data_IF_047217520674
#
_entry.id   IF_047217520674
#
_cell.length_a   1.000
_cell.length_b   1.000
_cell.length_c   1.000
_cell.angle_alpha   90.00
_cell.angle_beta   90.00
_cell.angle_gamma   90.00
#
_symmetry.space_group_name_H-M   'P 1'
#
loop_
_entity.id
_entity.type
_entity.pdbx_description
1 polymer ?
#
# COMPACT_ATOMS: atom_id res chain seq x y z
N UNK A 1 -38.34 -26.42 52.33
CA UNK A 1 -36.73 -26.12 51.91
C UNK A 1 -36.29 -26.61 50.47
N UNK A 2 -37.08 -28.09 49.77
CA UNK A 2 -37.16 -28.32 48.27
C UNK A 2 -38.03 -27.52 47.56
N UNK A 3 -39.16 -27.38 48.10
CA UNK A 3 -39.91 -26.59 47.18
C UNK A 3 -39.90 -25.19 46.84
N UNK A 4 -38.58 -24.53 47.46
CA UNK A 4 -38.26 -23.30 47.88
C UNK A 4 -37.17 -23.35 46.45
N UNK A 5 -36.20 -24.12 46.59
CA UNK A 5 -35.53 -24.33 45.50
C UNK A 5 -36.08 -24.43 44.01
N UNK A 6 -37.37 -25.23 43.78
CA UNK A 6 -37.79 -25.36 42.63
C UNK A 6 -38.36 -23.98 41.90
N UNK A 7 -39.06 -23.00 42.89
CA UNK A 7 -38.52 -21.52 42.22
C UNK A 7 -37.77 -20.65 42.61
N UNK A 8 -36.91 -20.45 43.31
CA UNK A 8 -35.88 -20.04 42.47
C UNK A 8 -35.36 -20.82 41.23
N UNK A 9 -35.20 -21.91 41.27
CA UNK A 9 -34.57 -22.61 39.92
C UNK A 9 -35.42 -22.54 38.68
N UNK A 10 -36.81 -21.83 38.60
CA UNK A 10 -37.41 -21.12 37.81
C UNK A 10 -37.58 -19.70 37.42
N UNK A 11 -36.63 -19.26 38.55
CA UNK A 11 -36.76 -17.68 38.58
C UNK A 11 -35.16 -17.58 37.37
N UNK A 12 -34.25 -18.53 37.46
CA UNK A 12 -33.18 -18.38 36.69
C UNK A 12 -33.43 -18.66 35.32
N UNK A 13 -34.33 -19.37 34.99
CA UNK A 13 -34.63 -19.88 33.32
C UNK A 13 -35.03 -18.63 32.57
N UNK A 14 -35.60 -17.97 33.05
CA UNK A 14 -35.82 -16.24 32.25
C UNK A 14 -34.60 -15.46 32.43
N UNK A 15 -33.85 -15.59 33.30
CA UNK A 15 -32.52 -14.12 33.03
C UNK A 15 -31.40 -15.01 32.77
N UNK A 16 -31.31 -16.16 32.78
CA UNK A 16 -30.51 -17.60 31.56
C UNK A 16 -30.63 -17.19 30.22
N UNK A 17 -31.79 -16.89 29.86
CA UNK A 17 -32.57 -16.67 28.13
C UNK A 17 -32.17 -15.25 28.36
N UNK A 18 -32.51 -14.25 29.21
CA UNK A 18 -32.17 -12.88 28.64
C UNK A 18 -30.52 -12.87 28.92
N UNK A 19 -29.99 -13.23 29.22
CA UNK A 19 -28.52 -13.06 29.52
C UNK A 19 -27.79 -13.72 27.78
N UNK A 20 -28.53 -14.71 27.69
CA UNK A 20 -28.03 -15.17 25.92
C UNK A 20 -28.35 -14.28 25.30
N UNK A 21 -29.68 -13.90 24.82
CA UNK A 21 -29.85 -12.68 24.20
C UNK A 21 -29.28 -11.52 24.23
N UNK A 22 -28.62 -11.09 25.63
CA UNK A 22 -27.93 -10.06 25.43
C UNK A 22 -26.58 -10.09 25.43
N UNK A 23 -26.19 -11.50 25.34
CA UNK A 23 -24.39 -11.70 24.96
C UNK A 23 -24.91 -11.90 24.09
N UNK A 24 -25.91 -12.43 23.12
CA UNK A 24 -25.63 -12.98 21.71
C UNK A 24 -25.80 -11.55 20.61
N UNK A 25 -26.82 -10.31 21.14
CA UNK A 25 -26.64 -9.16 20.50
C UNK A 25 -25.19 -7.88 20.73
N UNK A 26 -24.29 -8.28 21.76
CA UNK A 26 -23.53 -7.89 21.87
C UNK A 26 -22.06 -8.28 20.90
N UNK A 27 -22.24 -9.36 20.84
CA UNK A 27 -21.21 -10.74 19.81
C UNK A 27 -21.64 -9.86 18.32
N UNK A 28 -23.21 -9.88 18.32
CA UNK A 28 -23.49 -9.76 16.96
C UNK A 28 -23.41 -8.26 16.08
N UNK A 29 -23.17 -7.11 17.28
CA UNK A 29 -22.72 -6.01 16.95
C UNK A 29 -21.23 -5.79 16.86
N UNK A 30 -20.33 -6.65 18.05
CA UNK A 30 -19.02 -6.26 17.90
C UNK A 30 -18.58 -6.99 16.78
N UNK A 31 -19.03 -7.97 16.11
CA UNK A 31 -19.17 -9.14 14.81
C UNK A 31 -19.57 -7.69 13.67
N UNK A 32 -20.31 -7.66 13.25
CA UNK A 32 -20.33 -6.41 12.09
C UNK A 32 -19.46 -5.16 12.14
N UNK A 33 -19.32 -4.55 13.86
CA UNK A 33 -18.24 -3.18 13.71
C UNK A 33 -16.92 -4.39 13.54
N UNK A 34 -16.70 -5.14 13.53
CA UNK A 34 -15.09 -5.94 13.21
C UNK A 34 -14.96 -5.57 11.53
N UNK A 35 -16.14 -6.20 10.89
CA UNK A 35 -16.43 -6.55 9.57
C UNK A 35 -16.24 -5.09 9.00
N UNK A 36 -17.06 -4.03 9.55
CA UNK A 36 -17.19 -2.58 8.72
C UNK A 36 -15.47 -2.07 9.07
N UNK A 37 -14.68 -1.90 10.40
CA UNK A 37 -13.57 -1.98 10.08
C UNK A 37 -12.22 -2.11 9.12
N UNK A 38 -13.06 -3.41 9.30
CA UNK A 38 -11.91 -4.54 7.92
C UNK A 38 -11.98 -3.92 6.92
N UNK A 39 -13.61 -3.84 6.26
CA UNK A 39 -13.44 -2.97 5.27
C UNK A 39 -12.75 -1.43 4.80
N UNK A 40 -13.60 -0.70 5.64
CA UNK A 40 -12.85 0.15 6.14
C UNK A 40 -11.49 0.93 5.95
N UNK A 41 -10.70 -0.88 6.41
CA UNK A 41 -9.31 -0.58 6.71
C UNK A 41 -8.76 -1.13 5.19
N UNK A 42 -9.18 -1.76 4.33
CA UNK A 42 -9.14 -2.09 3.38
C UNK A 42 -9.31 -1.89 2.29
N UNK A 43 -10.64 -0.99 2.48
CA UNK A 43 -10.58 0.15 1.26
C UNK A 43 -9.77 1.27 1.01
N UNK A 44 -9.22 1.92 2.57
CA UNK A 44 -8.75 3.12 2.87
C UNK A 44 -6.83 2.34 2.16
N UNK A 45 -6.50 1.51 2.67
CA UNK A 45 -5.48 1.33 2.25
C UNK A 45 -4.91 0.79 0.81
N UNK A 46 -5.78 0.39 -0.29
CA UNK A 46 -5.87 0.02 -1.49
C UNK A 46 -6.06 1.96 -1.94
N UNK A 47 -7.26 2.66 -1.47
CA UNK A 47 -7.02 3.87 -2.08
C UNK A 47 -5.60 4.32 -2.02
N UNK A 48 -5.42 4.31 -0.69
CA UNK A 48 -3.81 5.38 -0.36
C UNK A 48 -2.63 4.25 -1.46
N UNK A 49 -2.83 3.00 -1.42
CA UNK A 49 -1.73 2.68 -2.53
C UNK A 49 -1.62 2.78 -3.56
N UNK A 50 -2.85 2.84 -4.29
CA UNK A 50 -3.00 3.46 -5.54
C UNK A 50 -2.70 4.41 -5.75
N UNK A 51 -3.79 5.61 -4.55
CA UNK A 51 -3.62 7.13 -5.19
C UNK A 51 -2.01 7.66 -5.08
N UNK A 52 -0.82 7.15 -4.31
CA UNK A 52 0.02 7.59 -4.03
C UNK A 52 1.23 6.45 -4.19
N UNK A 53 2.34 6.99 -5.16
CA UNK A 53 3.78 5.78 -4.66
C UNK A 53 4.59 5.48 -3.63
N UNK A 54 3.54 5.73 -2.73
CA UNK A 54 4.15 4.77 -1.15
C UNK A 54 5.19 4.40 -1.75
N UNK A 55 6.45 4.73 -0.52
CA UNK A 55 7.88 3.76 -0.72
C UNK A 55 6.84 2.45 0.29
N UNK A 56 8.49 1.23 0.65
CA UNK A 56 7.54 0.06 1.32
C UNK A 56 7.72 0.63 2.70
N UNK A 57 8.26 0.98 2.84
CA UNK A 57 8.55 1.53 4.63
C UNK A 57 6.82 1.92 4.99
N UNK A 58 6.39 3.23 4.46
CA UNK A 58 5.08 3.68 4.55
C UNK A 58 4.01 2.51 4.68
N UNK A 59 4.14 1.92 3.04
CA UNK A 59 2.88 1.05 3.12
C UNK A 59 2.79 0.12 4.81
N UNK A 60 3.94 -0.49 4.99
CA UNK A 60 4.29 -1.50 6.12
C UNK A 60 3.55 -0.56 7.74
N UNK A 61 4.31 0.76 7.68
CA UNK A 61 3.61 1.46 9.15
C UNK A 61 1.82 1.38 8.79
N UNK A 62 1.18 1.93 7.82
CA UNK A 62 -0.14 2.19 7.48
C UNK A 62 -0.76 0.18 7.52
N UNK A 63 0.06 -0.51 7.07
CA UNK A 63 -0.42 -1.59 7.26
C UNK A 63 -0.52 -1.87 8.56
N UNK A 64 0.41 -1.96 9.65
CA UNK A 64 0.34 -2.00 11.30
C UNK A 64 -0.61 -1.06 11.83
N UNK A 65 -0.93 0.12 11.43
CA UNK A 65 -1.77 0.93 11.98
C UNK A 65 -3.38 0.31 11.48
N UNK A 66 -3.71 -0.21 10.54
CA UNK A 66 -4.74 -0.77 10.30
C UNK A 66 -5.09 -1.82 11.18
N UNK A 67 -3.85 -3.01 11.17
CA UNK A 67 -4.12 -4.09 12.05
C UNK A 67 -4.25 -3.96 13.37
N UNK A 68 -3.82 -2.84 13.99
CA UNK A 68 -3.65 -1.98 15.72
C UNK A 68 -5.25 -1.39 15.65
N UNK A 69 -5.85 -0.91 14.45
CA UNK A 69 -7.38 -0.57 14.61
C UNK A 69 -8.16 -2.08 14.78
N UNK A 70 -7.89 -3.06 13.54
CA UNK A 70 -8.65 -3.94 13.71
C UNK A 70 -8.62 -4.93 14.87
N UNK A 71 -7.71 -5.15 15.43
CA UNK A 71 -7.18 -5.54 16.60
C UNK A 71 -8.06 -4.97 17.85
N UNK A 72 -7.66 -3.95 18.34
CA UNK A 72 -8.43 -3.05 19.29
C UNK A 72 -9.44 -3.13 19.05
N UNK A 73 -10.49 -3.00 17.80
CA UNK A 73 -11.70 -3.03 17.80
C UNK A 73 -12.10 -4.47 17.97
N UNK A 74 -11.65 -5.44 17.54
CA UNK A 74 -11.95 -6.56 18.14
C UNK A 74 -11.47 -7.36 19.64
N UNK A 75 -10.79 -6.67 19.75
CA UNK A 75 -10.45 -6.91 21.19
C UNK A 75 -11.47 -5.57 22.70
N UNK A 76 -12.27 -5.15 22.21
CA UNK A 76 -12.93 -3.90 22.89
C UNK A 76 -14.36 -4.69 22.34
N UNK A 77 -14.68 -4.76 21.26
CA UNK A 77 -15.94 -5.15 20.99
C UNK A 77 -16.70 -6.77 21.22
N UNK A 78 -15.76 -7.48 20.86
CA UNK A 78 -15.94 -8.84 20.52
C UNK A 78 -15.02 -9.99 21.64
N UNK A 79 -14.14 -9.61 22.05
CA UNK A 79 -13.36 -10.45 23.14
C UNK A 79 -14.21 -9.72 24.78
N UNK A 80 -14.07 -8.35 24.82
CA UNK A 80 -14.58 -7.94 26.06
C UNK A 80 -16.14 -8.14 26.60
N UNK A 81 -17.08 -8.61 25.50
CA UNK A 81 -18.11 -8.80 26.25
C UNK A 81 -18.07 -9.84 26.01
N UNK A 82 -17.48 -11.19 25.44
CA UNK A 82 -17.40 -12.64 25.73
C UNK A 82 -16.93 -12.55 27.08
N UNK A 83 -15.65 -12.47 27.46
CA UNK A 83 -14.87 -12.30 29.03
C UNK A 83 -15.95 -11.81 30.12
N UNK A 84 -16.42 -11.03 29.71
CA UNK A 84 -17.96 -10.27 30.95
C UNK A 84 -18.80 -10.80 31.50
N UNK A 85 -19.20 -11.40 32.22
CA UNK A 85 -20.49 -12.50 32.45
C UNK A 85 -21.00 -11.38 32.63
N UNK A 86 -22.57 -11.27 32.16
CA UNK A 86 -23.51 -10.40 32.32
C UNK A 86 -23.68 -11.55 34.16
N UNK A 87 -23.52 -10.84 35.03
CA UNK A 87 -24.46 -10.90 36.23
C UNK A 87 -25.70 -11.07 36.07
N UNK A 88 -26.57 -11.85 36.42
CA UNK A 88 -27.85 -12.22 37.26
C UNK A 88 -29.13 -10.92 37.41
N UNK A 89 -28.45 -10.23 38.53
CA UNK A 89 -28.70 -8.67 38.56
C UNK A 89 -29.09 -8.02 37.38
N UNK A 90 -27.57 -7.77 36.79
CA UNK A 90 -27.80 -7.13 35.27
C UNK A 90 -28.92 -7.50 34.28
N UNK A 91 -28.98 -8.92 34.36
CA UNK A 91 -30.18 -9.70 33.72
C UNK A 91 -31.67 -8.91 34.05
N UNK A 92 -31.71 -8.98 35.11
CA UNK A 92 -32.76 -9.09 35.95
C UNK A 92 -33.45 -7.46 35.91
N UNK A 93 -32.20 -6.29 36.30
CA UNK A 93 -32.69 -5.39 36.19
C UNK A 93 -32.83 -5.09 34.30
N UNK A 94 -32.31 -5.40 33.52
CA UNK A 94 -32.71 -5.57 31.51
C UNK A 94 -34.08 -5.54 31.69
N UNK A 95 -34.34 -6.95 31.90
CA UNK A 95 -35.74 -7.56 32.39
C UNK A 95 -36.70 -6.37 33.19
N UNK A 96 -36.40 -5.93 34.06
CA UNK A 96 -37.32 -4.69 34.53
C UNK A 96 -37.35 -3.38 34.06
N UNK A 97 -36.47 -3.12 33.02
CA UNK A 97 -36.75 -1.98 32.60
C UNK A 97 -37.52 -2.20 31.33
N UNK A 98 -37.05 -3.32 30.79
CA UNK A 98 -38.77 -3.37 29.55
C UNK A 98 -40.19 -3.38 29.82
N UNK A 99 -40.30 -4.10 31.57
CA UNK A 99 -41.43 -4.27 32.05
C UNK A 99 -41.37 -3.62 33.46
N UNK A 100 -42.04 -2.17 33.30
CA UNK A 100 -42.06 -1.56 34.80
C UNK A 100 -43.03 -2.02 35.84
N UNK A 101 -43.67 -3.46 35.53
CA UNK A 101 -44.99 -3.53 36.05
C UNK A 101 -44.36 -4.59 37.62
N UNK A 102 -43.17 -5.16 37.42
CA UNK A 102 -42.25 -5.83 38.21
C UNK A 102 -41.36 -4.68 39.05
N UNK A 103 -41.48 -3.48 39.62
CA UNK A 103 -41.52 -2.28 40.05
C UNK A 103 -39.92 -3.18 41.07
N UNK A 104 -38.94 -3.61 40.63
CA UNK A 104 -38.12 -4.49 41.68
C UNK A 104 -37.76 -5.46 42.30
N UNK A 105 -38.92 -6.13 41.79
CA UNK A 105 -39.37 -7.51 42.70
C UNK A 105 -38.83 -8.65 42.35
N UNK A 106 -38.03 -8.16 40.43
CA UNK A 106 -37.39 -9.28 40.05
C UNK A 106 -35.74 -9.37 40.91
N UNK A 107 -35.47 -8.20 40.82
CA UNK A 107 -34.01 -8.35 40.91
C UNK A 107 -33.60 -8.39 42.68
N UNK A 108 -34.98 -8.10 42.94
CA UNK A 108 -34.78 -8.15 44.97
C UNK A 108 -34.95 -10.06 44.91
N UNK A 109 -35.71 -10.62 44.40
CA UNK A 109 -36.26 -12.22 43.88
C UNK A 109 -34.91 -12.87 43.49
N UNK A 110 -34.23 -12.21 42.92
CA UNK A 110 -33.13 -12.59 42.69
C UNK A 110 -32.03 -12.68 43.40
N UNK A 111 -31.86 -11.62 44.63
CA UNK A 111 -30.99 -10.82 45.60
C UNK A 111 -31.16 -12.31 46.83
N UNK A 112 -33.03 -12.34 46.95
CA UNK A 112 -33.00 -12.77 48.10
C UNK A 112 -32.93 -14.97 47.94
N UNK A 113 -32.99 -14.85 46.58
CA UNK A 113 -33.10 -16.22 45.88
C UNK A 113 -31.67 -16.58 46.32
N UNK A 114 -30.75 -15.64 46.36
CA UNK A 114 -29.11 -16.27 46.34
C UNK A 114 -28.78 -16.10 48.14
N UNK A 115 -29.36 -15.68 48.37
CA UNK A 115 -29.68 -15.78 50.28
C UNK A 115 -30.26 -16.83 50.54
N UNK A 116 -31.00 -17.13 50.02
CA UNK A 116 -31.92 -18.16 51.03
C UNK A 116 -31.36 -19.52 50.32
N UNK A 117 -30.29 -19.34 49.32
CA UNK A 117 -29.94 -20.95 49.13
C UNK A 117 -28.39 -21.03 49.70
N UNK A 118 -27.96 -19.86 49.90
CA UNK A 118 -27.01 -20.20 50.80
C UNK A 118 -26.29 -20.18 52.12
N UNK A 119 -26.43 -21.48 52.76
CA UNK A 119 -26.42 -21.85 54.34
C UNK A 119 -26.06 -21.24 55.41
N UNK A 120 -24.66 -20.68 55.30
CA UNK A 120 -24.06 -19.41 56.12
C UNK A 120 -24.95 -18.41 56.43
N UNK A 121 -25.22 -17.44 55.11
CA UNK A 121 -25.81 -16.39 55.39
C UNK A 121 -27.78 -16.73 55.84
N UNK A 122 -27.82 -17.73 55.22
CA UNK A 122 -29.22 -18.04 55.73
C UNK A 122 -29.70 -17.78 57.72
N UNK A 123 -28.83 -18.20 58.06
CA UNK A 123 -28.61 -18.07 59.88
C UNK A 123 -28.63 -16.86 60.37
N UNK A 124 -28.01 -15.57 59.84
CA UNK A 124 -28.20 -14.41 59.97
C UNK A 124 -29.13 -13.77 59.56
N UNK A 125 -30.55 -14.12 58.65
CA UNK A 125 -31.18 -13.73 58.03
C UNK A 125 -32.66 -14.36 58.34
N UNK A 126 -32.57 -15.18 59.58
CA UNK A 126 -33.86 -15.90 60.16
C UNK A 126 -35.10 -15.57 60.31
N UNK A 127 -35.17 -14.30 60.70
CA UNK A 127 -36.16 -13.27 61.46
C UNK A 127 -37.25 -12.71 59.85
N UNK A 128 -36.95 -12.82 58.95
CA UNK A 128 -37.19 -12.61 57.42
C UNK A 128 -37.13 -12.93 56.65
N UNK A 129 -36.65 -14.38 56.11
CA UNK A 129 -36.72 -15.48 55.82
C UNK A 129 -38.38 -15.86 55.14
N UNK A 130 -39.35 -15.95 56.16
CA UNK A 130 -40.47 -16.09 55.71
C UNK A 130 -41.21 -15.20 54.67
N UNK A 131 -40.45 -13.98 54.56
CA UNK A 131 -40.96 -13.03 53.68
C UNK A 131 -40.25 -13.04 52.62
N UNK A 132 -39.05 -12.91 52.51
CA UNK A 132 -37.86 -13.14 51.48
C UNK A 132 -38.73 -14.49 50.82
N UNK A 133 -38.82 -15.83 51.10
CA UNK A 133 -39.08 -16.79 50.40
C UNK A 133 -40.54 -16.14 49.90
N UNK A 134 -42.00 -15.84 50.35
CA UNK A 134 -43.01 -15.46 50.08
C UNK A 134 -42.39 -14.42 48.61
N UNK A 135 -41.79 -13.46 48.78
CA UNK A 135 -41.57 -12.60 47.84
C UNK A 135 -41.09 -12.98 46.36
N UNK A 136 -40.17 -14.14 46.59
CA UNK A 136 -39.32 -15.18 45.43
C UNK A 136 -40.46 -16.09 44.88
N UNK A 137 -41.56 -16.73 45.79
CA UNK A 137 -42.43 -17.31 45.15
C UNK A 137 -43.54 -16.64 44.23
N UNK A 138 -44.41 -15.56 45.10
CA UNK A 138 -45.03 -14.67 44.40
C UNK A 138 -44.06 -14.10 43.06
N UNK A 139 -42.94 -13.04 42.79
CA UNK A 139 -42.45 -12.80 41.64
C UNK A 139 -41.91 -13.85 40.71
N UNK A 140 -41.61 -15.21 41.23
CA UNK A 140 -41.52 -16.48 40.33
C UNK A 140 -42.43 -16.71 39.18
N UNK A 141 -44.30 -16.62 40.02
CA UNK A 141 -45.43 -16.86 39.47
C UNK A 141 -45.75 -15.73 38.57
N UNK A 142 -45.62 -14.60 38.69
CA UNK A 142 -45.49 -13.50 37.96
C UNK A 142 -44.60 -13.41 36.83
N UNK A 143 -43.42 -13.73 36.58
CA UNK A 143 -42.54 -14.14 35.84
C UNK A 143 -42.79 -14.81 34.84
N UNK A 144 -43.29 -16.09 35.40
CA UNK A 144 -43.39 -17.38 34.50
C UNK A 144 -44.57 -16.99 33.98
N UNK A 145 -45.79 -16.45 34.40
CA UNK A 145 -46.94 -16.03 33.34
C UNK A 145 -46.66 -14.91 32.43
N UNK A 146 -45.34 -14.11 32.61
CA UNK A 146 -45.17 -12.91 31.56
C UNK A 146 -44.27 -14.48 30.46
N UNK A 147 -44.49 -14.03 29.50
CA UNK A 147 -43.37 -14.43 28.45
C UNK A 147 -42.42 -13.27 28.18
N UNK A 148 -40.87 -13.55 29.01
CA UNK A 148 -39.98 -12.92 28.65
C UNK A 148 -39.72 -12.91 27.47
N UNK A 149 -39.81 -12.04 26.44
CA UNK A 149 -39.56 -12.23 24.56
C UNK A 149 -39.21 -10.41 24.76
N UNK A 150 -38.21 -10.47 23.63
CA UNK A 150 -37.76 -8.85 23.41
C UNK A 150 -37.03 -7.86 24.08
N UNK A 151 -36.51 -8.29 25.09
CA UNK A 151 -35.89 -7.96 25.81
C UNK A 151 -34.34 -7.16 25.06
N UNK A 152 -33.98 -7.15 24.05
CA UNK A 152 -33.21 -6.37 23.18
C UNK A 152 -33.28 -5.79 21.96
N UNK A 153 -33.41 -4.49 21.70
CA UNK A 153 -34.25 -3.87 20.25
C UNK A 153 -33.15 -4.56 19.56
N UNK A 154 -33.50 -5.71 18.42
CA UNK A 154 -32.21 -5.78 16.86
C UNK A 154 -32.60 -4.95 16.54
N UNK A 155 -33.35 -3.64 16.03
CA UNK A 155 -33.01 -2.51 15.13
C UNK A 155 -31.87 -2.06 14.68
N UNK A 156 -31.03 -1.49 16.17
CA UNK A 156 -29.73 -1.05 16.00
C UNK A 156 -28.91 -1.96 15.18
N UNK A 157 -28.79 -3.70 14.96
CA UNK A 157 -28.02 -4.47 14.94
C UNK A 157 -28.16 -4.83 13.57
N UNK A 158 -29.32 -4.56 12.76
CA UNK A 158 -29.83 -4.79 11.75
C UNK A 158 -29.47 -3.91 10.73
N UNK A 159 -29.44 -2.33 11.63
CA UNK A 159 -28.89 -1.27 10.86
C UNK A 159 -27.33 -1.43 11.03
N UNK A 160 -26.73 -2.00 11.34
CA UNK A 160 -25.20 -1.96 11.58
C UNK A 160 -24.81 -3.51 10.47
N UNK A 161 -25.64 -4.50 10.49
CA UNK A 161 -25.23 -5.76 9.61
C UNK A 161 -25.91 -4.96 8.13
N UNK A 162 -26.55 -4.45 7.62
CA UNK A 162 -27.57 -3.51 6.82
C UNK A 162 -26.13 -2.60 5.89
N UNK A 163 -25.20 -1.87 7.18
CA UNK A 163 -24.55 -1.53 6.65
C UNK A 163 -22.99 -1.75 6.29
N UNK A 164 -22.87 -2.88 6.82
CA UNK A 164 -21.61 -4.22 6.62
C UNK A 164 -22.33 -4.90 5.55
N UNK A 165 -23.44 -5.32 4.77
CA UNK A 165 -23.87 -6.01 3.78
C UNK A 165 -23.30 -4.91 2.84
N UNK A 166 -23.79 -3.52 2.91
CA UNK A 166 -23.74 -2.79 1.77
C UNK A 166 -21.74 -2.67 1.38
N UNK A 167 -21.56 -2.71 2.45
CA UNK A 167 -20.24 -2.58 1.82
C UNK A 167 -19.03 -3.82 1.86
N UNK A 168 -19.57 -4.68 2.00
CA UNK A 168 -19.37 -6.39 1.72
C UNK A 168 -19.90 -6.45 0.01
N UNK A 169 -20.85 -5.98 -0.26
CA UNK A 169 -21.48 -5.97 -1.62
C UNK A 169 -20.63 -5.38 -2.77
N UNK A 170 -20.43 -3.86 -1.82
CA UNK A 170 -19.41 -2.67 -2.83
C UNK A 170 -18.22 -3.43 -2.78
N UNK A 171 -17.66 -4.03 -1.73
CA UNK A 171 -16.02 -4.50 -2.03
C UNK A 171 -16.17 -6.04 -2.83
N UNK A 172 -17.29 -6.69 -3.14
CA UNK A 172 -17.73 -7.90 -3.82
C UNK A 172 -17.50 -7.72 -5.39
N UNK A 173 -18.62 -6.62 -5.35
CA UNK A 173 -18.55 -6.23 -6.98
C UNK A 173 -17.21 -5.84 -7.51
N UNK A 174 -16.66 -4.94 -6.92
CA UNK A 174 -15.03 -4.03 -7.20
C UNK A 174 -14.09 -5.04 -7.27
N UNK A 175 -13.99 -6.28 -6.71
CA UNK A 175 -13.31 -7.63 -6.97
C UNK A 175 -13.63 -8.44 -8.06
N UNK A 176 -15.02 -8.88 -7.94
CA UNK A 176 -15.69 -8.84 -9.13
C UNK A 176 -15.15 -8.09 -10.80
N UNK A 177 -14.86 -7.18 -10.57
CA UNK A 177 -14.86 -6.40 -11.90
C UNK A 177 -13.10 -6.17 -12.21
N UNK A 178 -12.25 -6.19 -10.76
CA UNK A 178 -11.21 -5.47 -10.80
C UNK A 178 -10.29 -6.73 -9.99
N UNK A 179 -10.55 -7.86 -10.35
CA UNK A 179 -9.83 -9.20 -9.11
C UNK A 179 -8.42 -9.06 -9.54
N UNK A 180 -7.36 -8.51 -10.62
CA UNK A 180 -5.79 -7.94 -10.59
C UNK A 180 -5.13 -7.63 -9.51
N UNK A 181 -6.42 -6.24 -9.66
CA UNK A 181 -6.07 -4.95 -8.97
C UNK A 181 -6.31 -5.19 -7.13
N UNK A 182 -6.88 -6.15 -6.63
CA UNK A 182 -7.45 -6.90 -5.17
C UNK A 182 -6.35 -8.00 -4.98
N UNK A 183 -5.97 -8.80 -5.82
CA UNK A 183 -4.81 -9.86 -5.76
C UNK A 183 -3.34 -9.20 -5.47
N UNK A 184 -2.85 -8.13 -6.00
CA UNK A 184 -2.15 -7.35 -6.39
C UNK A 184 -2.01 -6.58 -4.75
N UNK A 185 -3.50 -5.75 -4.52
CA UNK A 185 -3.00 -5.04 -2.99
C UNK A 185 -3.06 -6.17 -2.24
N UNK A 186 -3.15 -7.24 -2.35
CA UNK A 186 -3.07 -8.38 -0.96
C UNK A 186 -1.88 -8.59 -0.83
N UNK A 187 -1.11 -8.96 -2.08
CA UNK A 187 0.45 -9.30 -2.25
C UNK A 187 1.20 -8.31 -1.26
N UNK A 188 0.72 -6.92 -1.52
CA UNK A 188 1.22 -5.82 -1.28
C UNK A 188 0.74 -5.35 0.11
N UNK A 189 0.35 -5.70 0.24
CA UNK A 189 -0.79 -5.50 2.01
C UNK A 189 0.61 -6.67 2.97
N UNK A 190 0.46 -7.79 2.00
CA UNK A 190 1.39 -9.06 3.03
C UNK A 190 2.92 -9.14 2.85
N UNK A 191 3.25 -8.66 1.97
CA UNK A 191 4.71 -8.69 1.64
C UNK A 191 5.12 -7.23 0.88
N UNK A 192 4.91 -6.09 1.78
CA UNK A 192 5.41 -4.99 1.81
C UNK A 192 6.90 -4.28 1.01
N UNK A 193 7.68 -5.47 1.40
CA UNK A 193 9.41 -5.37 1.08
C UNK A 193 9.61 -5.78 -0.82
N UNK A 194 9.09 -7.37 -0.85
CA UNK A 194 8.92 -7.43 -1.98
C UNK A 194 7.84 -7.46 -2.95
N UNK A 195 6.81 -6.77 -3.13
CA UNK A 195 5.90 -7.18 -3.82
C UNK A 195 6.42 -6.05 -5.01
N UNK A 196 5.40 -6.37 -5.95
CA UNK A 196 5.67 -5.87 -7.39
C UNK A 196 5.05 -4.25 -7.04
N UNK A 197 5.24 -3.48 -8.32
CA UNK A 197 4.97 -2.23 -8.70
C UNK A 197 3.50 -2.62 -9.15
N UNK A 198 2.59 -1.26 -8.81
CA UNK A 198 1.78 -1.52 -9.82
C UNK A 198 1.82 -1.61 -11.41
N UNK A 199 1.17 -2.66 -11.95
CA UNK A 199 1.17 -2.25 -13.16
C UNK A 199 1.07 -0.79 -13.88
N UNK A 200 2.07 -0.06 -14.22
CA UNK A 200 2.21 0.99 -14.96
C UNK A 200 1.33 0.66 -16.39
N UNK A 201 0.67 2.05 -16.64
CA UNK A 201 -0.01 2.23 -17.92
C UNK A 201 0.21 2.27 -19.10
N UNK A 202 1.83 3.19 -19.20
CA UNK A 202 2.54 3.42 -19.70
C UNK A 202 4.09 2.76 -19.12
N UNK A 203 4.84 2.11 -20.60
CA UNK A 203 5.85 1.52 -20.50
C UNK A 203 6.87 2.17 -21.71
N UNK A 204 8.48 2.31 -20.93
CA UNK A 204 8.81 3.17 -22.24
C UNK A 204 10.45 2.56 -22.26
N UNK A 205 10.76 1.79 -23.43
CA UNK A 205 12.14 1.03 -23.53
C UNK A 205 12.85 2.28 -24.25
N UNK A 206 13.86 2.13 -23.91
CA UNK A 206 15.01 2.76 -24.28
C UNK A 206 15.93 2.02 -25.96
N UNK A 207 15.29 2.21 -27.28
CA UNK A 207 16.61 1.36 -28.02
C UNK A 207 17.09 1.81 -28.80
N UNK A 208 17.66 3.30 -28.62
CA UNK A 208 18.80 3.79 -28.83
C UNK A 208 18.87 5.47 -28.08
N UNK A 209 19.95 5.32 -26.96
CA UNK A 209 21.20 4.26 -27.03
C UNK A 209 20.98 3.04 -26.17
N UNK A 210 22.15 1.86 -26.43
CA UNK A 210 21.75 0.89 -25.95
C UNK A 210 22.42 1.21 -24.64
N UNK A 211 23.37 1.38 -24.86
CA UNK A 211 24.11 1.70 -23.49
C UNK A 211 24.02 2.72 -22.38
N UNK A 212 23.80 2.71 -21.22
CA UNK A 212 23.62 3.69 -20.07
C UNK A 212 24.66 4.87 -20.45
N UNK A 213 25.85 4.39 -20.35
CA UNK A 213 26.92 5.42 -21.14
C UNK A 213 27.76 5.12 -22.39
N UNK A 214 26.98 6.31 -23.09
CA UNK A 214 27.49 6.76 -24.64
C UNK A 214 28.57 7.38 -24.51
N UNK A 215 29.58 7.10 -25.44
CA UNK A 215 30.71 7.81 -25.46
C UNK A 215 30.53 8.95 -26.96
N UNK A 216 30.95 9.70 -26.95
CA UNK A 216 30.89 10.47 -28.09
C UNK A 216 31.81 11.62 -28.50
N UNK A 217 31.77 11.88 -29.69
CA UNK A 217 32.93 13.06 -30.04
C UNK A 217 32.59 14.55 -29.83
N UNK A 218 32.84 15.55 -29.85
CA UNK A 218 32.56 16.73 -29.26
C UNK A 218 32.22 17.41 -30.71
N UNK A 219 30.77 17.83 -30.79
CA UNK A 219 29.72 18.20 -31.71
C UNK A 219 28.98 17.36 -32.81
N UNK A 220 29.15 16.13 -32.33
CA UNK A 220 28.43 14.62 -32.80
C UNK A 220 26.79 14.80 -32.34
N UNK A 221 26.14 14.19 -32.85
CA UNK A 221 24.43 14.21 -32.54
C UNK A 221 24.51 13.02 -32.33
N UNK A 222 23.06 12.71 -31.44
CA UNK A 222 22.82 11.46 -30.80
C UNK A 222 21.33 11.13 -31.24
N UNK A 223 20.43 10.55 -31.87
CA UNK A 223 19.35 10.44 -32.11
C UNK A 223 18.62 9.40 -30.58
N UNK A 224 17.90 9.89 -30.19
CA UNK A 224 17.18 9.26 -28.54
C UNK A 224 16.25 8.81 -29.45
N UNK A 225 16.02 7.23 -29.41
CA UNK A 225 14.81 6.42 -29.62
C UNK A 225 14.39 5.86 -28.42
N UNK A 226 12.87 5.63 -28.67
CA UNK A 226 12.03 5.12 -27.41
C UNK A 226 10.71 4.59 -28.05
N UNK A 227 10.73 3.89 -27.33
CA UNK A 227 9.36 2.91 -27.73
C UNK A 227 8.53 2.54 -26.63
N UNK A 228 7.28 3.24 -26.61
CA UNK A 228 6.18 2.71 -25.90
C UNK A 228 5.40 1.02 -25.75
N UNK A 229 5.84 -0.08 -25.00
CA UNK A 229 5.28 -0.90 -24.60
C UNK A 229 4.14 -1.50 -24.05
N UNK A 230 3.51 -0.31 -23.37
CA UNK A 230 2.88 0.15 -22.29
C UNK A 230 1.36 -0.76 -22.77
N UNK A 231 0.22 -1.12 -21.94
CA UNK A 231 -1.07 -1.08 -21.99
C UNK A 231 -1.59 -0.10 -23.05
N UNK A 232 -0.88 1.02 -22.84
CA UNK A 232 -1.38 2.28 -22.98
C UNK A 232 -0.95 2.91 -23.78
N UNK A 233 -0.40 3.74 -24.91
CA UNK A 233 0.79 4.31 -25.57
C UNK A 233 0.19 5.78 -25.03
N UNK A 234 1.44 6.92 -24.77
CA UNK A 234 1.14 7.73 -24.42
C UNK A 234 1.23 8.76 -25.84
N UNK A 235 0.56 10.32 -25.85
CA UNK A 235 0.04 10.66 -26.92
C UNK A 235 1.26 11.57 -26.56
N UNK A 236 2.33 12.13 -25.66
CA UNK A 236 3.31 12.77 -25.95
C UNK A 236 4.63 12.20 -24.80
N UNK A 237 5.66 12.11 -25.28
CA UNK A 237 6.52 11.70 -24.18
C UNK A 237 7.79 12.95 -24.45
N UNK A 238 8.22 13.01 -22.75
CA UNK A 238 8.95 14.61 -23.00
C UNK A 238 10.67 13.75 -22.20
N UNK A 239 11.85 14.34 -23.15
CA UNK A 239 12.44 14.09 -22.65
C UNK A 239 13.39 14.88 -21.73
N UNK A 240 13.96 15.31 -20.70
CA UNK A 240 14.28 15.85 -19.66
C UNK A 240 16.33 15.53 -19.76
N UNK A 241 16.66 16.51 -20.33
CA UNK A 241 18.04 16.82 -20.46
C UNK A 241 19.25 17.49 -19.46
N UNK A 242 20.18 17.07 -18.86
CA UNK A 242 20.56 18.30 -17.50
C UNK A 242 22.37 18.11 -18.21
N UNK A 243 23.01 19.04 -18.71
CA UNK A 243 24.32 19.39 -18.91
C UNK A 243 25.38 19.85 -17.83
N UNK A 244 26.73 19.67 -18.38
CA UNK A 244 27.65 20.13 -17.70
C UNK A 244 28.14 21.65 -17.78
N UNK A 245 28.17 22.42 -16.82
CA UNK A 245 28.82 23.93 -17.06
C UNK A 245 29.97 23.91 -17.22
N UNK A 246 30.75 24.63 -17.75
CA UNK A 246 32.06 25.14 -18.38
C UNK A 246 33.17 24.88 -17.19
N UNK A 247 32.62 24.86 -16.48
CA UNK A 247 33.48 24.28 -14.71
C UNK A 247 33.09 23.24 -14.57
N UNK A 248 32.79 22.06 -15.49
CA UNK A 248 32.56 20.70 -15.06
C UNK A 248 31.79 20.39 -14.23
N UNK A 249 31.11 21.34 -13.10
CA UNK A 249 29.60 20.90 -12.52
C UNK A 249 28.37 20.57 -12.94
N UNK A 250 27.18 19.81 -12.68
CA UNK A 250 26.23 19.43 -13.52
C UNK A 250 25.34 20.68 -13.33
N UNK A 251 24.41 20.94 -13.94
CA UNK A 251 23.40 22.13 -14.05
C UNK A 251 22.39 21.85 -13.01
N UNK A 252 21.80 22.46 -12.09
CA UNK A 252 20.68 22.42 -10.68
C UNK A 252 19.33 22.02 -11.51
N UNK A 253 19.33 21.83 -13.13
CA UNK A 253 17.85 21.93 -13.12
C UNK A 253 18.07 20.59 -14.44
N UNK A 254 16.70 20.11 -14.89
CA UNK A 254 16.70 19.97 -16.32
C UNK A 254 16.07 20.21 -17.29
N UNK A 255 16.34 20.42 -18.17
CA UNK A 255 15.74 21.05 -19.35
C UNK A 255 14.40 19.90 -20.15
N UNK A 256 13.60 20.47 -20.24
CA UNK A 256 12.50 19.45 -20.76
C UNK A 256 12.00 19.91 -22.12
N UNK A 257 12.02 18.69 -23.17
CA UNK A 257 11.80 19.09 -24.32
C UNK A 257 10.51 17.95 -24.99
N UNK A 258 9.72 18.00 -25.58
CA UNK A 258 8.69 17.69 -26.23
C UNK A 258 9.53 16.62 -27.23
N UNK A 259 9.56 15.04 -27.34
CA UNK A 259 9.77 14.04 -28.37
C UNK A 259 9.00 14.12 -29.81
N UNK A 260 9.48 13.80 -30.71
CA UNK A 260 8.90 14.08 -31.72
C UNK A 260 7.92 12.19 -32.14
N UNK A 261 6.46 12.63 -32.02
CA UNK A 261 5.55 10.96 -32.07
C UNK A 261 6.13 10.38 -33.81
N UNK A 262 6.73 9.41 -33.41
CA UNK A 262 6.72 8.84 -35.17
C UNK A 262 5.49 7.78 -35.14
N UNK A 263 4.61 7.66 -35.39
CA UNK A 263 3.39 6.88 -35.26
C UNK A 263 2.66 7.16 -33.70
N UNK A 264 2.26 5.67 -33.66
CA UNK A 264 1.74 5.71 -32.22
C UNK A 264 2.60 4.89 -30.81
N UNK A 265 3.61 4.59 -31.64
CA UNK A 265 4.60 3.68 -30.36
C UNK A 265 6.37 4.55 -30.30
N UNK A 266 5.93 4.85 -31.09
CA UNK A 266 7.68 5.65 -31.34
C UNK A 266 8.20 7.05 -31.16
N UNK A 267 8.86 6.81 -30.24
CA UNK A 267 9.26 9.00 -29.84
C UNK A 267 10.91 8.75 -30.36
N UNK A 268 10.87 9.86 -30.80
CA UNK A 268 12.38 10.66 -31.59
C UNK A 268 12.65 11.75 -31.39
N UNK A 269 13.99 11.95 -30.91
CA UNK A 269 14.72 13.16 -30.52
C UNK A 269 16.23 13.40 -30.78
N UNK A 270 16.56 14.59 -31.87
CA UNK A 270 17.94 14.68 -32.83
C UNK A 270 18.31 15.54 -31.53
N UNK A 271 19.28 15.19 -30.74
CA UNK A 271 20.17 16.19 -29.93
C UNK A 271 21.39 16.37 -30.89
N UNK A 272 21.21 17.57 -31.16
CA UNK A 272 22.41 17.74 -31.90
C UNK A 272 23.53 18.88 -31.31
N UNK A 273 24.76 18.67 -32.17
CA UNK A 273 25.87 19.45 -31.62
C UNK A 273 26.44 19.27 -30.20
N UNK A 274 26.46 18.01 -29.39
CA UNK A 274 26.37 17.56 -28.27
C UNK A 274 28.11 18.23 -27.72
N UNK A 275 28.26 19.31 -27.25
CA UNK A 275 29.71 19.79 -26.83
C UNK A 275 29.96 19.39 -24.79
N UNK A 276 29.52 19.16 -24.45
CA UNK A 276 29.67 18.58 -23.17
C UNK A 276 28.97 17.50 -22.48
N UNK A 277 29.17 16.99 -21.78
CA UNK A 277 28.65 15.90 -21.09
C UNK A 277 27.30 16.02 -20.62
N UNK A 278 26.41 14.85 -20.76
CA UNK A 278 24.71 15.09 -20.68
C UNK A 278 24.23 14.08 -20.41
N UNK A 279 23.13 14.11 -19.02
CA UNK A 279 22.52 13.27 -18.57
C UNK A 279 21.10 13.30 -19.26
N UNK A 280 20.60 12.34 -19.96
CA UNK A 280 18.96 12.30 -19.99
C UNK A 280 18.27 11.00 -19.44
N UNK A 281 16.85 11.35 -19.04
CA UNK A 281 15.88 10.78 -19.15
C UNK A 281 14.41 10.89 -19.78
N UNK A 282 13.93 10.11 -20.51
CA UNK A 282 12.46 10.33 -20.92
C UNK A 282 11.09 10.03 -19.62
N UNK A 283 10.34 10.97 -19.63
CA UNK A 283 8.96 9.82 -19.25
C UNK A 283 7.94 10.59 -19.69
N UNK A 284 6.70 9.83 -19.61
CA UNK A 284 5.73 10.16 -20.38
C UNK A 284 4.64 9.47 -18.86
N UNK A 285 3.47 10.44 -18.80
CA UNK A 285 2.11 9.70 -17.91
C UNK A 285 3.98 9.48 -16.36
N UNK A 286 3.00 8.27 -15.75
CA UNK A 286 3.59 7.15 -15.10
C UNK A 286 4.70 6.87 -15.18
N UNK A 287 5.20 6.51 -16.71
CA UNK A 287 6.36 6.20 -16.93
C UNK A 287 7.28 6.62 -17.11
N UNK A 288 8.65 6.65 -16.35
CA UNK A 288 9.82 7.21 -16.60
C UNK A 288 11.04 6.02 -17.43
N UNK A 289 11.91 6.30 -17.75
CA UNK A 289 12.94 5.87 -18.09
C UNK A 289 14.81 5.99 -17.21
N UNK A 290 15.50 4.65 -17.25
CA UNK A 290 16.57 5.16 -16.33
C UNK A 290 17.06 6.21 -17.04
N UNK A 291 18.47 6.81 -16.19
CA UNK A 291 19.29 7.94 -16.29
C UNK A 291 20.18 7.52 -17.11
N UNK A 292 20.51 7.83 -18.88
CA UNK A 292 21.62 7.69 -19.41
C UNK A 292 22.43 8.79 -19.32
N UNK A 293 23.76 8.50 -19.39
CA UNK A 293 25.42 9.30 -19.24
C UNK A 293 25.47 9.21 -20.58
N UNK A 294 26.00 10.57 -21.78
CA UNK A 294 26.41 10.83 -22.60
C UNK A 294 27.96 11.14 -22.21
N UNK A 295 28.99 10.74 -22.54
CA UNK A 295 30.46 11.24 -22.36
C UNK A 295 31.02 11.53 -23.60
N UNK A 296 31.37 13.17 -23.48
CA UNK A 296 31.79 13.81 -24.89
C UNK A 296 33.68 13.73 -24.54
N UNK A 297 34.38 13.58 -25.64
CA UNK A 297 35.34 13.11 -25.72
C UNK A 297 36.11 13.78 -27.18
N UNK A 298 36.94 14.68 -27.49
CA UNK A 298 37.65 15.19 -28.17
C UNK A 298 37.80 14.61 -29.12
N UNK A 299 37.63 14.37 -30.28
CA UNK A 299 38.24 14.07 -31.81
C UNK A 299 40.05 14.11 -31.83
N UNK A 300 40.60 12.76 -31.76
CA UNK A 300 42.22 12.95 -31.91
C UNK A 300 42.58 13.66 -32.88
N UNK A 301 43.34 14.84 -32.86
CA UNK A 301 43.90 15.46 -34.06
C UNK A 301 45.38 15.08 -34.66
N UNK A 302 46.08 15.23 -35.66
CA UNK A 302 47.12 15.23 -36.16
C UNK A 302 48.01 16.02 -35.70
N UNK A 303 48.85 16.06 -34.79
CA UNK A 303 49.32 17.01 -34.38
C UNK A 303 50.90 17.64 -35.74
N UNK A 304 51.34 16.31 -36.05
CA UNK A 304 52.28 16.68 -36.77
C UNK A 304 52.70 15.22 -37.58
N UNK A 305 53.11 15.66 -38.46
CA UNK A 305 53.50 14.58 -39.20
C UNK A 305 54.92 14.69 -39.98
N UNK A 306 55.77 14.20 -39.47
CA UNK A 306 57.44 13.78 -40.02
C UNK A 306 57.54 12.81 -40.96
N UNK A 307 58.23 13.36 -42.43
CA UNK A 307 58.33 12.43 -43.55
C UNK A 307 59.81 12.58 -43.26
N UNK A 308 60.73 11.25 -43.21
CA UNK A 308 61.75 11.45 -43.18
C UNK A 308 62.57 10.99 -44.91
N UNK A 309 62.98 11.90 -45.50
CA UNK A 309 63.27 11.19 -47.31
C UNK A 309 64.41 10.24 -47.06
N UNK A 310 64.90 9.75 -47.48
CA UNK A 310 65.82 8.43 -47.53
C UNK A 310 66.03 8.33 -49.18
N UNK A 311 66.69 9.10 -49.70
CA UNK A 311 67.52 9.65 -51.09
C UNK A 311 67.67 8.40 -51.71
N UNK A 312 68.11 8.05 -53.49
CA UNK A 312 68.98 7.00 -53.74
C UNK A 312 70.40 7.52 -53.94
N UNK A 313 71.23 6.02 -53.65
CA UNK A 313 72.59 6.92 -53.80
C UNK A 313 73.53 7.55 -55.17
N UNK A 314 72.22 7.47 -56.01
CA UNK A 314 72.89 8.01 -57.56
C UNK A 314 73.03 9.32 -57.48
N UNK A 315 71.95 9.87 -56.11
CA UNK A 315 71.87 11.46 -55.91
C UNK A 315 72.74 12.24 -55.06
N UNK A 316 73.32 11.14 -54.35
CA UNK A 316 74.90 11.98 -53.39
C UNK A 316 74.16 12.78 -52.59
N UNK A 317 72.79 13.01 -52.21
CA UNK A 317 72.38 13.79 -51.68
C UNK A 317 71.64 13.37 -50.04
N UNK A 318 71.88 13.94 -48.57
CA UNK A 318 71.85 13.66 -47.61
C UNK A 318 70.09 13.56 -47.46
N UNK A 319 70.33 13.02 -46.64
CA UNK A 319 68.58 12.48 -45.96
C UNK A 319 67.39 13.97 -46.07
N UNK A 320 66.48 13.80 -45.79
CA UNK A 320 65.88 15.32 -46.01
C UNK A 320 64.65 15.04 -44.97
N UNK A 321 63.69 16.46 -44.38
CA UNK A 321 62.82 15.41 -43.43
C UNK A 321 61.74 16.78 -43.93
N UNK A 322 60.71 16.16 -44.55
CA UNK A 322 59.72 17.47 -44.84
C UNK A 322 57.98 17.08 -43.86
N UNK A 323 57.61 18.05 -43.43
CA UNK A 323 56.44 18.17 -42.57
C UNK A 323 55.37 18.31 -43.17
N UNK A 324 55.07 18.39 -44.60
CA UNK A 324 53.80 18.36 -45.24
C UNK A 324 53.74 17.21 -46.10
N UNK A 325 52.05 16.65 -46.30
CA UNK A 325 51.71 15.19 -46.86
C UNK A 325 51.43 15.53 -47.95
N UNK A 326 52.17 16.65 -48.89
CA UNK A 326 51.72 16.79 -50.23
C UNK A 326 53.47 16.49 -50.67
N UNK A 327 53.94 15.77 -51.53
CA UNK A 327 55.38 15.69 -51.69
C UNK A 327 55.84 15.11 -53.06
N UNK A 328 56.62 15.80 -53.79
CA UNK A 328 57.14 15.27 -55.20
C UNK A 328 58.91 14.67 -54.94
N UNK A 329 58.73 13.44 -54.80
CA UNK A 329 59.90 12.68 -54.55
C UNK A 329 60.53 12.08 -55.97
N UNK A 330 62.06 11.97 -56.29
CA UNK A 330 62.67 11.24 -56.96
C UNK A 330 62.19 9.71 -57.22
N UNK A 331 62.19 9.06 -58.04
CA UNK A 331 61.58 7.47 -58.21
C UNK A 331 63.14 6.59 -57.33
N UNK A 332 62.41 6.01 -56.70
CA UNK A 332 63.57 5.23 -55.61
C UNK A 332 63.44 5.48 -54.30
N UNK A 333 63.28 7.39 -53.84
CA UNK A 333 63.48 7.61 -52.56
C UNK A 333 62.05 6.66 -51.64
N UNK A 334 63.32 6.18 -50.36
CA UNK A 334 62.24 5.68 -49.25
C UNK A 334 61.81 6.64 -48.02
N UNK A 335 60.40 6.65 -47.96
CA UNK A 335 59.97 7.65 -46.97
C UNK A 335 59.69 6.88 -45.70
N UNK A 336 60.41 7.13 -44.49
CA UNK A 336 59.58 6.99 -43.42
C UNK A 336 58.86 8.01 -42.80
N UNK A 337 57.71 7.68 -42.91
CA UNK A 337 56.29 8.88 -42.12
C UNK A 337 56.53 7.80 -40.55
N UNK A 338 56.31 8.89 -39.72
CA UNK A 338 56.09 9.19 -38.24
C UNK A 338 55.25 10.27 -37.91
N UNK A 339 53.97 9.58 -37.20
CA UNK A 339 52.32 10.60 -37.10
C UNK A 339 52.19 10.79 -35.54
N UNK A 340 52.62 12.18 -34.97
CA UNK A 340 51.83 12.39 -33.76
C UNK A 340 50.89 12.36 -33.90
N UNK A 341 50.10 12.19 -33.18
CA UNK A 341 48.21 12.51 -32.39
C UNK A 341 48.11 12.47 -31.10
N UNK A 342 47.70 13.65 -30.77
CA UNK A 342 47.09 14.19 -30.05
C UNK A 342 45.56 14.39 -29.53
N UNK A 343 45.04 14.71 -28.19
CA UNK A 343 43.82 14.68 -27.36
C UNK A 343 44.00 15.66 -26.81
N UNK A 344 43.62 17.06 -26.96
CA UNK A 344 43.56 18.11 -25.72
C UNK A 344 42.97 17.71 -24.88
#
# INVERSE_FOLDING_TARGET
MSELRKYVEALYIPITKARRQMNTYNVLNGLALVVITVLLCAGATLLFDWATPMPAGARFVLSLICLGIVGYVFARWMVKPLTRRVTADQAALAIEAQYPELKSALISAVQFGRLLVDPKKLEEFYESAALAALTVKETAKRVYKMSVSGIVNWLPTVKLWAIAGVLLLAAGLYTMVYPENVRLWLERFFTPFSARDWPQLYQLRVKHPTKPVTILAKGDSLTVDILSCGRKHPDTVTLYTMVKDEKGNWQGFWESTPMESIGSTRFRKKLENIVTDMKFYAEAGDATTPVFRITVKERPFIERITLNLHYPEYMRRKDDVAFQGSLRVPQGTKITMTIVVSTK
#
